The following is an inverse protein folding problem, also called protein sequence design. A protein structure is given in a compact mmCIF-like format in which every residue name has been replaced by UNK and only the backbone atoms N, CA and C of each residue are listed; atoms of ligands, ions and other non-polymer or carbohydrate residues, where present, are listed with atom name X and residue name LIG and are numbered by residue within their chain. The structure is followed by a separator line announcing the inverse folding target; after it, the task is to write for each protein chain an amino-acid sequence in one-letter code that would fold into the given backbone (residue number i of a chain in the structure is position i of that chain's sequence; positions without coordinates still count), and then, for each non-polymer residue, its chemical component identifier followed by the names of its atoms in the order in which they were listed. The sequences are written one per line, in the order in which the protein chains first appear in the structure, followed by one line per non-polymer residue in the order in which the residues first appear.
data_IF_355446560833
#
_entry.id   IF_355446560833
#
_cell.length_a   1.000
_cell.length_b   1.000
_cell.length_c   1.000
_cell.angle_alpha   90.00
_cell.angle_beta   90.00
_cell.angle_gamma   90.00
#
_symmetry.space_group_name_H-M   'P 1'
#
loop_
_entity.id
_entity.type
_entity.pdbx_description
1 polymer ?
#
# COMPACT_ATOMS: atom_id res chain seq x y z
N UNK A 1 15.62 22.26 -26.53
CA UNK A 1 15.28 21.26 -27.62
C UNK A 1 14.42 20.31 -26.69
N UNK A 2 12.82 19.90 -27.18
CA UNK A 2 12.43 18.58 -26.43
C UNK A 2 13.41 17.39 -26.66
N UNK A 3 13.52 16.48 -25.68
CA UNK A 3 14.48 15.37 -25.30
C UNK A 3 13.93 14.51 -26.15
N UNK A 4 14.97 13.69 -27.30
CA UNK A 4 14.57 13.15 -28.34
C UNK A 4 14.83 11.60 -28.10
N UNK A 5 15.00 10.80 -27.01
CA UNK A 5 15.07 9.61 -26.47
C UNK A 5 13.76 9.39 -25.76
N UNK A 6 13.07 8.42 -26.53
CA UNK A 6 11.53 7.73 -26.24
C UNK A 6 12.04 6.98 -24.61
N UNK A 7 10.49 6.92 -23.95
CA UNK A 7 10.78 6.75 -22.57
C UNK A 7 11.27 4.92 -22.84
N UNK A 8 12.14 4.66 -21.95
CA UNK A 8 12.47 3.46 -21.79
C UNK A 8 11.78 2.23 -21.67
N UNK A 9 11.25 1.23 -22.07
CA UNK A 9 10.03 0.53 -22.18
C UNK A 9 10.33 -0.27 -20.90
N UNK A 10 9.49 -0.51 -19.66
CA UNK A 10 10.22 -1.84 -18.91
C UNK A 10 9.91 -3.58 -19.44
N UNK A 11 10.58 -4.42 -19.40
CA UNK A 11 10.81 -5.54 -19.49
C UNK A 11 9.73 -6.31 -18.36
N UNK A 12 8.86 -7.22 -18.77
CA UNK A 12 7.59 -7.91 -18.19
C UNK A 12 7.73 -9.08 -18.49
N UNK A 13 7.31 -10.58 -18.09
CA UNK A 13 6.49 -11.47 -18.07
C UNK A 13 5.87 -11.46 -19.11
N UNK A 14 5.81 -12.59 -19.87
CA UNK A 14 4.87 -12.59 -21.11
C UNK A 14 3.43 -13.08 -20.35
N UNK A 15 2.61 -12.28 -21.12
CA UNK A 15 0.74 -12.03 -20.17
C UNK A 15 0.52 -13.21 -20.21
N UNK A 16 0.35 -14.74 -20.65
CA UNK A 16 0.00 -16.35 -20.65
C UNK A 16 0.83 -16.87 -19.56
N UNK A 17 2.18 -15.72 -19.65
CA UNK A 17 2.88 -17.40 -18.44
C UNK A 17 2.99 -16.61 -17.31
N UNK A 18 3.16 -15.17 -17.30
CA UNK A 18 2.51 -14.94 -15.75
C UNK A 18 1.55 -14.85 -15.32
N UNK A 19 0.67 -15.25 -15.82
CA UNK A 19 -1.17 -15.46 -15.71
C UNK A 19 -1.08 -17.04 -14.54
N UNK A 20 0.29 -18.13 -14.91
CA UNK A 20 0.73 -19.57 -14.22
C UNK A 20 1.31 -19.39 -13.33
N UNK A 21 1.74 -18.32 -12.82
CA UNK A 21 3.25 -18.02 -11.70
C UNK A 21 3.09 -17.24 -10.87
N UNK A 22 3.52 -16.81 -9.43
CA UNK A 22 3.57 -15.97 -8.66
C UNK A 22 5.21 -14.92 -8.74
N UNK A 23 5.50 -15.32 -9.44
CA UNK A 23 6.73 -14.70 -9.86
C UNK A 23 6.77 -12.66 -10.29
N UNK A 24 7.44 -12.05 -9.99
CA UNK A 24 7.44 -10.73 -10.27
C UNK A 24 7.10 -10.70 -11.90
N UNK A 25 6.01 -9.39 -11.66
CA UNK A 25 5.63 -9.44 -13.27
C UNK A 25 6.87 -8.76 -13.94
N UNK A 26 7.09 -7.72 -13.53
CA UNK A 26 8.37 -6.69 -14.02
C UNK A 26 9.78 -7.06 -13.47
N UNK A 27 10.27 -7.61 -14.76
CA UNK A 27 11.53 -7.37 -14.09
C UNK A 27 12.59 -5.80 -14.06
N UNK A 28 11.91 -5.38 -14.38
CA UNK A 28 12.39 -3.94 -13.56
C UNK A 28 13.94 -3.53 -14.78
N UNK A 29 14.51 -2.06 -14.97
CA UNK A 29 15.48 -1.76 -15.87
C UNK A 29 16.76 -2.80 -15.48
N UNK A 30 18.04 -3.18 -16.60
CA UNK A 30 19.13 -3.06 -16.31
C UNK A 30 20.01 -1.94 -15.89
N UNK A 31 21.01 -1.76 -16.17
CA UNK A 31 22.35 -0.45 -15.61
C UNK A 31 22.27 0.22 -16.44
N UNK A 32 21.75 -0.07 -17.66
CA UNK A 32 21.95 0.76 -19.03
C UNK A 32 20.99 1.10 -19.45
N UNK A 33 19.41 0.50 -19.62
CA UNK A 33 18.30 1.08 -19.58
C UNK A 33 18.11 2.27 -18.49
N UNK A 34 18.15 1.92 -17.17
CA UNK A 34 18.41 2.74 -15.93
C UNK A 34 18.78 3.92 -16.16
N UNK A 35 20.45 4.44 -16.72
CA UNK A 35 21.03 5.29 -17.09
C UNK A 35 20.68 5.76 -18.62
N UNK A 36 20.28 5.19 -19.54
CA UNK A 36 19.07 5.88 -20.72
C UNK A 36 18.02 6.53 -20.37
N UNK A 37 17.18 5.52 -19.72
CA UNK A 37 15.77 6.84 -18.62
C UNK A 37 16.34 7.85 -17.92
N UNK A 38 17.50 7.81 -17.03
CA UNK A 38 18.13 8.49 -16.28
C UNK A 38 18.30 10.11 -17.25
N UNK A 39 19.13 9.78 -18.36
CA UNK A 39 19.99 10.59 -19.54
C UNK A 39 18.08 11.95 -19.96
N UNK A 40 17.13 11.20 -19.75
CA UNK A 40 15.94 11.82 -20.19
C UNK A 40 15.47 13.09 -18.66
N UNK A 41 15.84 12.89 -17.80
CA UNK A 41 15.57 14.21 -16.70
C UNK A 41 16.09 15.03 -17.14
N UNK A 42 15.85 15.99 -17.03
CA UNK A 42 16.05 17.68 -16.97
C UNK A 42 16.51 18.16 -16.36
N UNK A 43 16.96 18.03 -14.99
CA UNK A 43 17.04 18.43 -13.79
C UNK A 43 16.56 20.01 -13.69
N UNK A 44 15.38 19.83 -13.89
CA UNK A 44 14.30 21.05 -13.14
C UNK A 44 14.85 21.85 -12.03
N UNK A 45 14.87 23.45 -11.82
CA UNK A 45 15.19 24.00 -11.07
C UNK A 45 14.22 24.10 -9.84
N UNK A 46 13.02 24.17 -10.23
CA UNK A 46 11.63 23.49 -9.51
C UNK A 46 10.80 22.88 -10.06
N UNK A 47 11.36 21.62 -9.44
CA UNK A 47 11.01 19.60 -9.77
C UNK A 47 9.75 19.84 -8.99
N UNK A 48 8.61 19.81 -10.13
CA UNK A 48 6.82 19.54 -9.85
C UNK A 48 7.36 17.67 -9.43
N UNK A 49 7.87 17.06 -9.58
CA UNK A 49 7.95 15.68 -8.97
C UNK A 49 8.33 15.17 -8.06
N UNK A 50 8.91 16.38 -7.53
CA UNK A 50 9.30 16.88 -5.79
C UNK A 50 8.37 17.73 -5.34
N UNK A 51 7.78 18.00 -5.62
CA UNK A 51 6.13 18.40 -4.92
C UNK A 51 4.82 17.66 -4.79
N UNK A 52 4.75 16.76 -5.64
CA UNK A 52 4.06 16.04 -5.85
C UNK A 52 4.40 14.71 -5.22
N UNK A 53 5.55 14.18 -4.64
CA UNK A 53 6.36 13.11 -3.94
C UNK A 53 5.59 13.37 -2.50
N UNK A 54 5.01 12.67 -1.91
CA UNK A 54 4.36 12.81 -0.46
C UNK A 54 5.64 12.77 0.83
N UNK A 55 7.02 12.13 0.49
CA UNK A 55 8.22 12.38 0.97
C UNK A 55 9.02 13.62 0.33
N UNK A 56 8.71 13.75 -0.28
CA UNK A 56 9.49 14.99 -1.25
C UNK A 56 10.80 14.37 -1.28
N UNK A 57 10.87 13.65 -2.22
CA UNK A 57 12.26 12.70 -2.16
C UNK A 57 13.02 13.71 -3.44
N UNK A 58 14.28 13.44 -3.16
CA UNK A 58 14.87 14.55 -3.97
C UNK A 58 15.47 13.97 -5.22
N UNK A 59 14.02 14.09 -6.64
CA UNK A 59 14.42 12.85 -7.75
C UNK A 59 15.56 13.31 -8.26
N UNK A 60 15.38 14.88 -8.99
CA UNK A 60 16.66 15.19 -10.07
C UNK A 60 18.02 14.88 -9.35
N UNK A 61 18.32 14.85 -8.04
CA UNK A 61 19.48 14.49 -7.90
C UNK A 61 19.98 13.16 -7.34
N UNK A 62 18.63 12.46 -7.13
CA UNK A 62 19.05 10.79 -7.02
C UNK A 62 19.17 10.22 -8.59
N UNK A 63 18.42 11.04 -9.52
CA UNK A 63 18.65 10.60 -11.14
C UNK A 63 19.77 11.05 -11.16
N UNK A 64 20.23 12.15 -11.32
CA UNK A 64 21.76 13.03 -11.76
C UNK A 64 22.98 11.96 -11.41
N UNK A 65 22.98 11.21 -10.32
CA UNK A 65 23.95 10.26 -9.79
C UNK A 65 24.03 8.92 -10.21
N UNK A 66 22.74 8.35 -10.48
CA UNK A 66 22.15 7.12 -11.20
C UNK A 66 22.97 7.20 -12.87
N UNK A 67 22.76 8.60 -13.48
CA UNK A 67 22.66 8.86 -14.78
C UNK A 67 24.63 8.78 -14.83
N UNK A 68 25.14 9.59 -14.07
CA UNK A 68 26.60 9.59 -13.95
C UNK A 68 27.22 8.13 -13.68
N UNK A 69 26.45 7.15 -13.16
CA UNK A 69 27.03 6.15 -12.26
C UNK A 69 27.45 5.83 -10.96
N UNK A 70 26.85 6.62 -10.31
CA UNK A 70 27.59 7.04 -8.74
C UNK A 70 26.19 6.59 -8.27
N UNK A 71 26.14 4.96 -7.94
CA UNK A 71 24.82 4.14 -7.78
C UNK A 71 24.81 4.60 -6.00
N UNK A 72 25.70 4.10 -5.09
CA UNK A 72 25.53 4.46 -3.79
C UNK A 72 25.43 5.43 -3.65
N UNK A 73 25.45 7.05 -4.30
CA UNK A 73 25.10 8.36 -3.48
C UNK A 73 23.97 8.55 -4.37
N UNK A 74 23.75 7.68 -5.29
CA UNK A 74 22.18 7.59 -5.44
C UNK A 74 21.40 7.28 -4.62
N UNK A 75 21.25 6.31 -4.20
CA UNK A 75 21.14 5.22 -2.77
C UNK A 75 21.08 6.48 -1.82
N UNK A 76 22.27 6.91 -1.10
CA UNK A 76 22.09 7.58 -0.09
C UNK A 76 21.12 8.45 -0.30
N UNK A 77 20.49 9.32 -1.39
CA UNK A 77 20.27 10.46 -1.57
C UNK A 77 18.73 9.47 -1.33
N UNK A 78 18.12 9.04 -1.67
CA UNK A 78 16.83 8.29 -1.92
C UNK A 78 16.81 8.25 0.11
N UNK A 79 17.68 7.52 0.61
CA UNK A 79 17.61 6.84 1.70
C UNK A 79 17.12 8.17 3.02
N UNK A 80 17.63 9.33 2.72
CA UNK A 80 17.32 10.27 3.58
C UNK A 80 15.70 10.83 3.52
N UNK A 81 14.58 11.03 2.34
CA UNK A 81 13.52 10.44 2.16
C UNK A 81 12.48 9.80 2.14
N UNK A 82 13.41 8.51 1.71
CA UNK A 82 12.08 7.03 1.80
C UNK A 82 13.14 6.15 2.48
N UNK A 83 12.51 5.15 3.08
CA UNK A 83 12.92 4.50 4.20
C UNK A 83 12.35 3.00 3.30
N UNK A 84 12.00 3.23 2.47
CA UNK A 84 11.39 1.58 1.21
C UNK A 84 11.33 2.05 -0.34
N UNK A 85 11.90 2.23 -0.63
CA UNK A 85 12.53 2.66 -2.10
C UNK A 85 12.44 1.26 -3.05
N UNK A 86 12.37 0.45 -2.55
CA UNK A 86 12.01 -0.78 -3.67
C UNK A 86 10.19 -1.17 -3.67
N UNK A 87 10.03 -0.82 -2.33
CA UNK A 87 8.21 -0.91 -2.37
C UNK A 87 7.96 0.26 -2.81
N UNK A 88 8.08 1.14 -3.01
CA UNK A 88 7.63 3.02 -3.67
C UNK A 88 7.87 2.75 -4.88
N UNK A 89 8.90 2.05 -5.61
CA UNK A 89 8.98 1.89 -6.99
C UNK A 89 8.56 1.37 -7.59
N UNK A 90 7.89 -0.14 -7.07
CA UNK A 90 6.49 -0.97 -7.60
C UNK A 90 5.53 -0.72 -7.32
N UNK A 91 5.33 -0.01 -5.91
CA UNK A 91 3.66 0.43 -5.51
C UNK A 91 3.04 1.50 -5.77
N UNK A 92 3.65 2.94 -5.62
CA UNK A 92 3.09 4.20 -5.69
C UNK A 92 2.56 4.08 -6.96
N UNK A 93 1.00 5.14 -6.84
CA UNK A 93 0.63 5.53 -8.43
C UNK A 93 1.39 6.63 -8.60
N UNK A 94 2.27 6.61 -9.44
CA UNK A 94 3.49 7.47 -9.96
C UNK A 94 3.04 8.38 -10.99
N UNK A 95 1.63 7.80 -11.77
CA UNK A 95 1.33 8.54 -12.46
C UNK A 95 0.13 9.58 -12.39
N UNK A 96 -0.05 9.29 -11.10
CA UNK A 96 -1.24 10.34 -10.21
C UNK A 96 0.05 11.20 -9.37
N UNK A 97 1.14 11.32 -9.65
CA UNK A 97 2.00 11.67 -8.38
C UNK A 97 3.18 12.52 -8.66
N UNK A 98 4.63 11.73 -9.06
CA UNK A 98 5.89 12.20 -9.51
C UNK A 98 6.12 12.29 -10.80
N UNK A 99 5.56 10.93 -11.43
CA UNK A 99 5.91 11.06 -13.08
C UNK A 99 4.52 11.68 -13.74
N UNK A 100 3.43 11.74 -13.33
CA UNK A 100 2.22 12.80 -13.91
C UNK A 100 2.42 14.17 -13.30
N UNK A 101 3.55 14.59 -12.77
CA UNK A 101 3.81 16.13 -12.63
C UNK A 101 5.33 15.92 -12.96
N UNK A 102 5.63 15.31 -14.23
CA UNK A 102 7.09 15.40 -14.62
C UNK A 102 6.14 16.34 -16.07
N UNK A 103 7.59 17.58 -16.20
CA UNK A 103 6.97 18.35 -17.32
C UNK A 103 7.22 17.87 -18.69
N UNK A 104 7.93 16.77 -18.56
CA UNK A 104 8.30 16.40 -20.03
C UNK A 104 6.73 15.47 -20.58
N UNK A 105 6.13 15.11 -19.64
CA UNK A 105 4.62 13.93 -19.87
C UNK A 105 3.52 15.63 -20.57
N UNK A 106 3.96 16.47 -20.20
CA UNK A 106 3.06 17.60 -21.14
C UNK A 106 3.35 17.80 -22.78
N UNK A 107 4.17 16.94 -23.34
CA UNK A 107 4.14 17.13 -24.40
C UNK A 107 4.58 15.62 -25.05
N UNK A 108 4.96 15.02 -24.21
CA UNK A 108 5.46 13.42 -24.60
C UNK A 108 5.29 12.41 -23.36
N UNK A 109 6.16 12.28 -22.88
CA UNK A 109 6.07 10.89 -21.99
C UNK A 109 7.28 10.96 -21.04
N UNK A 110 6.48 11.45 -19.25
CA UNK A 110 7.42 11.83 -18.32
C UNK A 110 8.94 10.71 -18.07
N UNK A 111 9.38 10.82 -17.34
CA UNK A 111 10.42 10.37 -16.87
C UNK A 111 9.99 9.03 -15.83
N UNK A 112 10.65 7.54 -16.22
CA UNK A 112 9.81 6.31 -15.53
C UNK A 112 10.69 6.54 -14.12
N UNK A 113 10.42 7.53 -13.30
CA UNK A 113 10.82 7.81 -12.02
C UNK A 113 10.56 6.70 -11.11
N UNK A 114 9.97 6.01 -10.91
CA UNK A 114 9.32 4.79 -9.71
C UNK A 114 10.20 3.63 -10.81
N UNK A 115 10.43 3.45 -11.83
CA UNK A 115 11.24 2.06 -12.68
C UNK A 115 12.94 2.77 -12.03
N UNK A 116 12.53 3.71 -11.94
CA UNK A 116 14.82 4.53 -11.71
C UNK A 116 14.69 4.20 -9.99
N UNK A 117 13.51 4.78 -8.99
CA UNK A 117 13.50 4.67 -8.05
C UNK A 117 13.69 3.40 -7.43
N UNK A 118 13.49 1.95 -7.97
CA UNK A 118 13.15 0.90 -7.87
C UNK A 118 14.15 0.23 -8.01
N UNK A 119 15.18 0.74 -9.35
CA UNK A 119 16.67 0.26 -9.79
C UNK A 119 17.46 0.73 -8.86
N UNK A 120 17.68 1.73 -8.05
CA UNK A 120 18.66 2.37 -7.21
C UNK A 120 18.15 1.44 -5.95
N UNK A 121 16.95 1.10 -5.12
CA UNK A 121 16.64 0.85 -4.54
C UNK A 121 16.93 -1.34 -4.10
N UNK A 122 16.88 -1.72 -5.42
CA UNK A 122 16.95 -3.33 -5.31
C UNK A 122 18.62 -3.38 -5.83
N UNK A 123 19.02 -2.22 -6.06
CA UNK A 123 20.62 -2.32 -6.26
C UNK A 123 21.42 -1.75 -4.62
N UNK A 124 20.56 -1.22 -3.76
CA UNK A 124 20.64 -0.77 -2.53
C UNK A 124 21.10 -2.07 -1.46
N UNK A 125 19.51 -2.80 -1.64
CA UNK A 125 19.07 -4.48 -1.22
C UNK A 125 20.69 -5.54 -1.52
N UNK A 126 21.00 -5.14 -2.82
CA UNK A 126 21.74 -6.41 -3.02
C UNK A 126 23.27 -6.22 -2.90
N UNK A 127 23.88 -4.85 -2.89
CA UNK A 127 25.29 -4.35 -2.56
C UNK A 127 25.12 -3.29 -1.17
N UNK A 128 24.26 -3.81 -0.34
CA UNK A 128 24.09 -3.20 1.21
C UNK A 128 24.64 -1.82 1.18
N UNK A 129 24.04 -1.01 0.45
CA UNK A 129 24.47 0.54 0.95
C UNK A 129 24.61 0.66 2.08
N UNK A 130 25.53 1.71 2.75
CA UNK A 130 26.12 2.26 3.29
C UNK A 130 25.15 2.38 4.61
N UNK A 131 24.51 0.86 5.39
CA UNK A 131 23.60 1.32 6.30
C UNK A 131 24.04 2.93 7.41
N UNK A 132 23.02 3.58 7.11
CA UNK A 132 23.02 4.92 8.56
C UNK A 132 23.17 4.39 9.44
N UNK A 133 24.71 4.53 10.39
CA UNK A 133 24.93 3.62 11.25
C UNK A 133 23.88 4.42 12.24
N UNK A 134 23.20 3.31 13.34
CA UNK A 134 22.68 4.27 14.45
C UNK A 134 23.10 5.55 14.77
N UNK A 135 21.91 6.35 15.62
CA UNK A 135 22.46 7.87 15.76
C UNK A 135 23.13 7.58 17.35
N UNK A 136 23.63 8.43 17.80
CA UNK A 136 23.57 8.11 19.78
C UNK A 136 22.79 7.84 20.30
N UNK A 137 21.80 7.07 21.08
CA UNK A 137 21.39 7.52 21.98
C UNK A 137 21.04 8.99 22.98
N UNK A 138 19.55 9.07 22.60
CA UNK A 138 19.15 10.35 23.39
C UNK A 138 18.81 9.99 24.94
N UNK A 139 18.32 8.74 24.66
CA UNK A 139 18.09 8.27 26.63
C UNK A 139 16.42 8.26 26.84
N UNK A 140 15.89 8.44 24.98
CA UNK A 140 14.18 8.62 25.57
C UNK A 140 14.24 7.33 24.54
N UNK A 141 12.59 6.68 24.49
CA UNK A 141 12.22 5.95 24.12
C UNK A 141 11.10 6.04 23.34
N UNK A 142 10.29 5.54 22.20
CA UNK A 142 9.00 5.59 21.48
C UNK A 142 8.40 4.60 20.77
N UNK A 143 7.28 4.14 21.38
CA UNK A 143 6.43 2.92 20.88
C UNK A 143 6.09 3.58 19.75
N UNK A 144 5.48 2.27 18.83
CA UNK A 144 5.15 2.24 17.52
C UNK A 144 4.23 1.32 17.43
N UNK A 145 2.53 1.55 17.02
CA UNK A 145 1.85 0.42 16.88
C UNK A 145 1.78 0.33 15.50
N UNK A 146 1.27 -1.21 15.19
CA UNK A 146 1.57 -1.78 14.03
C UNK A 146 3.00 -1.16 12.71
N UNK A 147 2.56 -1.73 12.18
CA UNK A 147 4.10 -1.58 11.08
C UNK A 147 4.46 -0.18 10.53
N UNK A 148 4.24 0.43 11.57
CA UNK A 148 4.64 2.31 11.12
C UNK A 148 6.39 2.41 10.64
N UNK A 149 6.65 1.85 10.04
CA UNK A 149 8.58 1.60 9.39
C UNK A 149 8.73 2.97 9.30
N UNK A 150 8.45 4.08 8.53
CA UNK A 150 8.59 4.86 8.05
C UNK A 150 9.16 5.88 9.91
N UNK A 151 8.02 5.82 9.87
CA UNK A 151 8.08 6.49 11.55
C UNK A 151 9.42 5.97 12.47
N UNK A 152 9.47 4.82 12.78
CA UNK A 152 10.45 4.41 13.10
C UNK A 152 11.97 4.35 12.99
N UNK A 153 12.29 4.25 11.80
CA UNK A 153 13.15 4.68 10.84
C UNK A 153 13.88 6.02 11.19
N UNK A 154 12.94 7.08 10.74
CA UNK A 154 13.12 8.59 11.38
C UNK A 154 13.65 8.97 12.87
N UNK A 155 12.38 7.94 13.82
CA UNK A 155 12.79 8.44 14.95
C UNK A 155 14.02 7.74 15.46
N UNK A 156 14.41 6.50 14.86
CA UNK A 156 15.73 6.03 15.13
C UNK A 156 17.16 6.70 15.18
N UNK A 157 16.59 7.66 13.55
CA UNK A 157 17.70 8.56 12.78
C UNK A 157 18.19 9.43 13.74
N UNK A 158 16.83 9.98 14.58
CA UNK A 158 17.03 10.92 15.77
C UNK A 158 17.43 10.54 16.90
N UNK A 159 17.80 9.35 17.15
CA UNK A 159 18.50 8.67 18.36
C UNK A 159 17.68 8.45 19.52
N UNK A 160 16.54 8.17 19.50
CA UNK A 160 15.31 7.50 19.87
C UNK A 160 15.27 5.89 19.98
N UNK A 161 15.49 5.42 21.03
CA UNK A 161 15.17 3.63 21.03
C UNK A 161 13.37 3.38 20.78
N UNK A 162 13.42 2.65 19.37
CA UNK A 162 11.97 2.63 19.13
C UNK A 162 11.83 1.08 19.47
N UNK A 163 10.77 0.82 19.66
CA UNK A 163 9.59 -0.24 19.81
C UNK A 163 8.52 -0.81 18.91
N UNK A 164 8.54 -0.99 17.93
CA UNK A 164 7.36 -2.05 16.83
C UNK A 164 6.86 -3.03 17.39
N UNK A 165 5.01 -2.82 18.00
CA UNK A 165 4.40 -3.89 18.69
C UNK A 165 3.62 -3.87 17.40
N UNK A 166 3.58 -5.36 16.89
CA UNK A 166 3.02 -5.81 15.65
C UNK A 166 1.44 -6.84 16.30
N UNK A 167 0.50 -6.66 15.45
CA UNK A 167 -0.52 -8.14 15.62
C UNK A 167 -0.24 -8.97 15.12
N UNK A 168 0.81 -8.90 13.97
CA UNK A 168 0.57 -10.26 13.39
C UNK A 168 1.87 -10.71 13.69
N UNK A 169 2.31 -12.12 12.78
CA UNK A 169 3.56 -12.70 13.04
C UNK A 169 4.69 -12.15 12.15
N UNK A 170 4.29 -11.74 11.38
CA UNK A 170 5.10 -10.75 10.89
C UNK A 170 5.19 -9.31 10.49
N UNK A 171 6.12 -8.89 10.38
CA UNK A 171 6.03 -7.45 10.19
C UNK A 171 5.63 -6.92 8.91
N UNK A 172 5.22 -5.76 8.42
CA UNK A 172 5.02 -4.90 7.34
C UNK A 172 3.28 -4.55 6.88
N UNK A 173 2.56 -5.19 7.63
CA UNK A 173 1.39 -4.69 7.36
C UNK A 173 0.66 -5.19 6.02
N UNK A 174 0.20 -4.20 5.37
CA UNK A 174 -0.65 -4.69 3.89
C UNK A 174 0.40 -5.00 3.26
N UNK A 175 1.70 -4.74 3.08
CA UNK A 175 2.97 -5.14 2.54
C UNK A 175 3.31 -6.58 2.35
N UNK A 176 2.82 -7.37 3.40
CA UNK A 176 2.55 -8.75 3.67
C UNK A 176 1.22 -9.17 3.03
N UNK A 177 0.83 -8.61 3.86
CA UNK A 177 -0.62 -9.82 3.74
C UNK A 177 -1.97 -9.13 2.49
N UNK A 178 -1.68 -8.17 1.76
CA UNK A 178 -2.57 -7.56 0.74
C UNK A 178 -1.74 -7.69 -0.29
N UNK A 179 -0.80 -6.89 -0.90
CA UNK A 179 -0.22 -6.76 -2.19
C UNK A 179 0.81 -8.01 -2.57
N UNK A 180 0.31 -8.90 -3.88
CA UNK A 180 0.47 -10.25 -3.85
C UNK A 180 2.17 -10.17 -4.22
N UNK A 181 2.68 -11.25 -4.06
CA UNK A 181 3.81 -11.39 -4.30
C UNK A 181 4.38 -11.01 -5.66
N UNK A 182 3.49 -12.00 -6.80
CA UNK A 182 3.88 -11.12 -8.16
C UNK A 182 3.76 -9.72 -8.67
N UNK A 183 3.58 -8.74 -7.31
CA UNK A 183 3.73 -7.51 -7.83
C UNK A 183 4.58 -6.70 -6.72
N UNK A 184 4.44 -7.34 -5.01
CA UNK A 184 5.67 -6.93 -4.67
C UNK A 184 6.03 -8.40 -3.67
N UNK A 185 7.61 -8.45 -4.22
CA UNK A 185 7.99 -10.20 -3.28
C UNK A 185 8.59 -10.02 -2.21
N UNK A 186 8.19 -10.58 -0.99
CA UNK A 186 7.88 -10.66 0.58
C UNK A 186 9.91 -10.90 0.39
N UNK A 187 10.12 -11.74 0.43
CA UNK A 187 11.73 -12.45 1.22
C UNK A 187 12.44 -11.26 0.18
N UNK A 188 12.25 -10.94 -0.77
CA UNK A 188 13.61 -10.64 -2.04
C UNK A 188 13.33 -8.92 -1.60
N UNK A 189 12.70 -8.18 -1.30
CA UNK A 189 12.12 -6.83 -1.35
C UNK A 189 11.29 -6.23 0.39
N UNK A 190 10.25 -6.83 0.93
CA UNK A 190 9.86 -6.45 1.62
C UNK A 190 10.73 -6.92 3.41
N UNK A 191 11.18 -8.00 3.20
CA UNK A 191 11.85 -8.73 4.12
C UNK A 191 13.06 -7.08 4.36
N UNK A 192 14.12 -7.16 3.15
CA UNK A 192 15.36 -6.61 3.34
C UNK A 192 14.66 -5.38 3.71
N UNK A 193 13.88 -4.58 3.51
CA UNK A 193 13.66 -3.27 3.64
C UNK A 193 13.56 -3.06 4.96
N UNK A 194 12.73 -4.23 5.45
CA UNK A 194 12.52 -4.44 6.82
C UNK A 194 13.62 -4.18 8.02
N UNK A 195 14.72 -5.26 7.15
CA UNK A 195 16.04 -5.81 7.45
C UNK A 195 16.52 -4.19 7.86
N UNK A 196 16.99 -3.19 6.49
CA UNK A 196 17.40 -1.76 6.89
C UNK A 196 16.78 -0.88 8.08
N UNK A 197 15.74 -1.22 8.05
CA UNK A 197 14.80 -0.38 9.07
C UNK A 197 15.48 -0.82 10.82
N UNK A 198 15.48 -2.32 10.80
CA UNK A 198 16.21 -2.86 12.30
C UNK A 198 17.54 -2.54 12.32
N UNK A 199 18.30 -2.48 11.08
CA UNK A 199 19.62 -1.90 11.48
C UNK A 199 19.91 -0.81 12.10
N UNK A 200 18.96 0.16 12.05
CA UNK A 200 18.85 1.62 12.61
C UNK A 200 19.10 1.45 13.95
N UNK A 201 18.69 0.06 14.82
CA UNK A 201 18.45 -0.68 16.06
C UNK A 201 16.76 -0.13 16.44
N UNK A 202 16.11 -0.22 15.47
CA UNK A 202 14.85 -0.48 15.87
C UNK A 202 14.03 -1.78 16.32
N UNK A 203 13.50 -2.26 16.97
CA UNK A 203 13.19 -3.53 17.27
C UNK A 203 11.58 -3.60 17.24
N UNK A 204 11.44 -4.95 16.78
CA UNK A 204 10.18 -5.59 16.43
C UNK A 204 9.71 -6.21 16.88
N UNK A 205 8.33 -6.25 17.74
CA UNK A 205 7.82 -7.29 18.43
C UNK A 205 6.36 -7.94 18.34
N UNK A 206 6.57 -8.90 17.38
CA UNK A 206 4.98 -9.55 16.48
C UNK A 206 4.67 -10.45 17.58
N UNK A 207 3.13 -10.86 17.11
CA UNK A 207 2.29 -11.36 18.13
C UNK A 207 1.79 -10.42 19.08
N UNK A 208 1.82 -9.18 18.99
CA UNK A 208 0.96 -8.44 20.11
C UNK A 208 0.13 -7.49 20.11
N UNK A 209 -1.25 -7.59 20.29
CA UNK A 209 -2.70 -6.76 19.87
C UNK A 209 -2.35 -5.63 21.09
N UNK A 210 -2.00 -4.48 20.79
CA UNK A 210 -2.15 -3.52 21.64
C UNK A 210 -3.83 -2.78 21.37
N UNK A 211 -4.11 -3.21 22.49
CA UNK A 211 -5.20 -2.98 22.93
C UNK A 211 -6.18 -3.74 23.47
N UNK A 212 -5.49 -4.82 23.80
CA UNK A 212 -5.81 -6.45 24.10
C UNK A 212 -4.76 -7.05 25.15
N UNK A 213 -3.39 -7.26 24.62
CA UNK A 213 -1.95 -7.59 25.17
C UNK A 213 -1.19 -6.71 26.26
N UNK A 214 -1.52 -5.31 25.21
CA UNK A 214 -0.81 -4.18 26.14
C UNK A 214 -1.79 -3.52 25.73
N UNK A 215 -2.02 -1.87 26.49
CA UNK A 215 -2.95 -1.00 26.55
C UNK A 215 -2.20 0.69 25.52
N UNK A 216 -2.11 1.08 25.45
CA UNK A 216 -1.64 2.85 25.21
C UNK A 216 -0.97 3.03 26.52
N UNK A 217 -1.82 2.83 27.02
CA UNK A 217 -1.69 4.06 28.74
C UNK A 217 -0.76 3.27 29.53
N UNK A 218 -0.39 1.52 29.09
CA UNK A 218 0.18 1.31 30.18
C UNK A 218 1.81 1.10 29.16
N UNK A 219 1.61 1.84 27.96
CA UNK A 219 3.21 1.86 27.11
C UNK A 219 3.77 3.05 27.43
N UNK A 220 2.72 4.63 28.08
CA UNK A 220 3.39 5.83 28.12
C UNK A 220 3.36 5.38 30.09
N UNK A 221 2.76 5.44 30.75
CA UNK A 221 2.55 5.04 32.36
C UNK A 221 3.39 4.52 33.02
N UNK A 222 3.21 3.17 32.58
CA UNK A 222 3.63 1.70 33.70
C UNK A 222 5.42 1.74 32.68
N UNK A 223 5.36 1.71 31.70
CA UNK A 223 6.83 1.41 30.51
C UNK A 223 7.55 2.24 30.31
N UNK A 224 7.18 3.56 30.17
CA UNK A 224 7.99 4.57 30.06
C UNK A 224 8.09 5.16 29.04
N UNK A 225 7.23 4.70 27.87
CA UNK A 225 7.54 5.44 26.61
C UNK A 225 7.40 6.76 26.73
N UNK A 226 7.94 7.71 25.90
CA UNK A 226 7.54 9.29 25.45
C UNK A 226 6.58 9.96 24.93
N UNK A 227 6.34 9.05 24.34
CA UNK A 227 4.88 9.06 22.89
C UNK A 227 4.59 7.84 22.32
N UNK A 228 3.89 7.54 21.75
CA UNK A 228 3.25 6.58 21.24
C UNK A 228 2.77 7.03 19.87
N UNK A 229 2.86 6.30 18.81
CA UNK A 229 3.00 6.64 17.46
C UNK A 229 2.12 5.27 17.36
N UNK A 230 0.40 5.42 16.74
CA UNK A 230 -0.49 4.75 15.93
C UNK A 230 -0.44 4.57 14.46
N UNK A 231 0.24 3.53 14.05
CA UNK A 231 0.05 3.28 12.52
C UNK A 231 -0.78 2.26 12.19
N UNK A 232 -1.50 1.51 13.00
CA UNK A 232 -2.31 -0.09 12.94
C UNK A 232 -3.19 0.08 11.51
N UNK A 233 -2.84 0.85 10.44
CA UNK A 233 -3.20 0.62 9.59
C UNK A 233 -4.76 0.85 9.13
N UNK A 234 -5.67 -0.25 8.13
CA UNK A 234 -6.77 -0.32 7.93
C UNK A 234 -7.26 -1.67 7.85
N UNK A 235 -7.30 -2.35 8.17
CA UNK A 235 -7.81 -3.38 7.71
C UNK A 235 -8.95 -4.48 7.90
N UNK A 236 -10.20 -3.34 8.58
CA UNK A 236 -11.73 -4.43 8.55
C UNK A 236 -12.07 -4.14 7.46
N UNK A 237 -12.33 -5.22 6.90
CA UNK A 237 -13.29 -5.00 5.10
C UNK A 237 -14.73 -4.55 5.70
N UNK A 238 -14.98 -4.08 4.55
CA UNK A 238 -16.60 -3.68 4.31
C UNK A 238 -17.49 -4.52 3.26
N UNK A 239 -18.58 -4.85 3.40
CA UNK A 239 -19.47 -5.61 2.53
C UNK A 239 -20.51 -4.36 2.14
N UNK A 240 -21.63 -4.83 1.30
CA UNK A 240 -22.35 -4.47 0.82
C UNK A 240 -23.69 -4.26 1.46
N UNK A 241 -23.69 -4.70 2.62
CA UNK A 241 -24.98 -5.15 3.34
C UNK A 241 -26.08 -5.62 2.31
N UNK A 242 -25.84 -6.41 1.47
CA UNK A 242 -26.67 -7.34 0.83
C UNK A 242 -27.29 -8.71 1.30
N UNK A 243 -28.12 -9.42 0.56
CA UNK A 243 -28.76 -10.86 1.03
C UNK A 243 -27.91 -11.85 0.43
N UNK A 244 -27.15 -12.59 1.37
CA UNK A 244 -26.37 -13.80 0.74
C UNK A 244 -24.96 -13.50 1.16
N UNK A 245 -24.49 -12.24 1.60
CA UNK A 245 -23.24 -12.24 1.84
C UNK A 245 -22.55 -12.79 2.75
N UNK A 246 -23.66 -13.66 4.00
CA UNK A 246 -23.23 -14.60 4.63
C UNK A 246 -22.97 -16.11 4.27
N UNK A 247 -23.44 -16.24 2.89
CA UNK A 247 -23.37 -17.72 2.06
C UNK A 247 -21.47 -18.25 2.48
N UNK A 248 -21.68 -19.40 2.37
CA UNK A 248 -20.12 -19.85 1.90
C UNK A 248 -19.94 -19.62 0.36
N UNK A 249 -18.71 -19.22 0.24
CA UNK A 249 -17.65 -18.93 -0.62
C UNK A 249 -18.36 -17.27 -1.08
N UNK A 250 -18.78 -16.54 -0.04
CA UNK A 250 -18.26 -14.71 -0.53
C UNK A 250 -16.97 -14.57 0.89
N UNK A 251 -16.14 -14.15 1.05
CA UNK A 251 -15.21 -13.62 1.11
C UNK A 251 -14.60 -12.28 0.91
N UNK A 252 -14.10 -11.79 1.98
CA UNK A 252 -13.30 -10.26 2.18
C UNK A 252 -12.13 -10.53 1.16
N UNK A 253 -11.79 -9.60 0.21
CA UNK A 253 -10.87 -9.35 -0.21
C UNK A 253 -9.23 -9.31 0.63
N UNK A 254 -9.53 -8.50 1.95
CA UNK A 254 -8.53 -8.60 2.69
C UNK A 254 -8.19 -10.18 3.28
N UNK A 255 -8.76 -11.37 3.33
CA UNK A 255 -8.84 -12.84 3.91
C UNK A 255 -8.44 -13.41 2.83
N UNK A 256 -9.15 -13.48 1.93
CA UNK A 256 -8.73 -14.15 0.38
C UNK A 256 -6.80 -13.72 0.46
N UNK A 257 -6.46 -12.46 0.61
CA UNK A 257 -5.37 -12.16 -0.01
C UNK A 257 -3.95 -12.17 1.11
N UNK A 258 -4.69 -12.39 2.61
CA UNK A 258 -3.85 -12.85 3.66
C UNK A 258 -3.59 -14.22 3.40
N UNK A 259 -4.71 -15.05 2.91
CA UNK A 259 -4.33 -16.18 2.60
C UNK A 259 -3.43 -16.96 1.75
N UNK A 260 -3.93 -16.13 0.14
CA UNK A 260 -2.56 -16.37 -0.73
C UNK A 260 -1.38 -15.67 0.04
N UNK A 261 -1.34 -14.24 0.44
CA UNK A 261 0.15 -13.59 0.11
C UNK A 261 0.86 -14.40 1.62
N UNK A 262 0.10 -13.79 2.86
CA UNK A 262 0.75 -13.96 4.07
C UNK A 262 1.39 -15.31 4.68
N UNK A 263 -0.21 -16.08 4.83
CA UNK A 263 -0.30 -17.89 4.38
C UNK A 263 0.30 -18.40 3.14
N UNK A 264 1.17 -18.23 2.57
CA UNK A 264 1.12 -18.42 1.33
C UNK A 264 0.23 -19.53 0.02
N UNK A 265 -0.97 -19.49 0.18
CA UNK A 265 -1.41 -20.14 0.26
C UNK A 265 -1.59 -20.76 -1.55
N UNK A 266 -0.74 -20.16 -2.49
CA UNK A 266 -0.05 -20.44 -3.78
C UNK A 266 0.73 -21.30 -3.60
N UNK A 267 1.57 -22.01 -2.62
CA UNK A 267 2.66 -22.44 -2.47
C UNK A 267 2.29 -23.81 -1.65
N UNK A 268 2.50 -24.96 -2.43
CA UNK A 268 2.12 -26.13 -2.11
C UNK A 268 2.90 -27.24 -0.87
N UNK A 269 4.02 -26.75 -0.47
CA UNK A 269 4.55 -26.69 0.94
C UNK A 269 3.89 -26.07 2.36
N UNK A 270 3.09 -25.40 1.81
CA UNK A 270 2.35 -24.53 3.24
C UNK A 270 0.50 -25.43 3.04
N UNK A 271 0.51 -25.65 4.26
CA UNK A 271 -1.05 -26.60 4.38
C UNK A 271 -2.19 -25.25 4.22
N UNK A 272 -2.09 -24.16 3.84
CA UNK A 272 -2.69 -23.14 4.12
C UNK A 272 -4.52 -23.51 3.12
N UNK A 273 -5.47 -23.69 3.62
CA UNK A 273 -6.96 -23.44 2.66
C UNK A 273 -7.12 -22.56 2.29
N UNK A 274 -7.33 -22.77 0.83
CA UNK A 274 -7.64 -21.68 0.22
C UNK A 274 -8.76 -22.31 -1.07
N UNK A 275 -10.31 -21.70 -1.20
CA UNK A 275 -11.31 -22.52 -1.85
C UNK A 275 -11.43 -21.29 -2.95
N UNK A 276 -11.10 -21.54 -4.17
CA UNK A 276 -11.22 -20.47 -5.37
C UNK A 276 -12.50 -21.07 -6.06
N UNK A 277 -12.76 -22.43 -6.26
CA UNK A 277 -13.87 -22.85 -7.17
C UNK A 277 -13.74 -22.48 -8.49
N UNK A 278 -14.11 -22.69 -9.46
CA UNK A 278 -14.10 -22.20 -10.99
C UNK A 278 -14.33 -21.03 -11.63
N UNK A 279 -15.28 -20.36 -10.71
CA UNK A 279 -15.82 -19.10 -11.44
C UNK A 279 -15.53 -18.07 -10.21
N UNK A 280 -14.76 -16.78 -10.05
CA UNK A 280 -14.26 -16.11 -9.05
C UNK A 280 -14.73 -14.86 -9.50
N UNK A 281 -16.28 -14.21 -8.90
CA UNK A 281 -16.40 -12.38 -8.90
C UNK A 281 -15.89 -11.57 -8.35
N UNK A 282 -15.15 -10.74 -8.31
CA UNK A 282 -14.22 -9.71 -7.91
C UNK A 282 -15.30 -8.64 -8.00
N UNK A 283 -16.02 -8.21 -6.71
CA UNK A 283 -16.56 -6.82 -6.87
C UNK A 283 -15.74 -5.69 -5.88
N UNK A 284 -15.52 -4.48 -7.08
CA UNK A 284 -15.23 -3.48 -6.93
C UNK A 284 -13.68 -3.64 -8.19
N UNK A 285 -13.25 -1.73 -7.92
CA UNK A 285 -12.11 -1.58 -9.05
C UNK A 285 -10.89 -0.80 -8.59
N UNK A 286 -10.84 -1.11 -7.03
CA UNK A 286 -9.30 -0.60 -7.07
C UNK A 286 -8.36 -1.54 -6.83
N UNK A 287 -6.83 -0.81 -6.60
CA UNK A 287 -6.31 -1.68 -6.46
C UNK A 287 -5.84 -3.07 -6.03
N UNK A 288 -6.88 -3.49 -4.90
CA UNK A 288 -7.40 -4.56 -3.70
C UNK A 288 -8.04 -5.54 -4.58
N UNK A 289 -8.93 -4.54 -5.79
CA UNK A 289 -9.75 -5.73 -6.45
C UNK A 289 -8.92 -6.26 -7.90
N UNK A 290 -8.24 -5.45 -8.27
CA UNK A 290 -6.77 -6.18 -9.17
C UNK A 290 -5.82 -7.57 -8.44
N UNK A 291 -5.45 -6.70 -7.69
CA UNK A 291 -4.52 -7.55 -6.61
C UNK A 291 -5.16 -9.23 -6.54
N UNK A 292 -6.56 -9.05 -6.21
CA UNK A 292 -7.59 -10.36 -5.88
C UNK A 292 -7.96 -11.20 -7.13
N UNK A 293 -8.89 -10.11 -8.03
CA UNK A 293 -8.76 -11.38 -9.34
C UNK A 293 -7.66 -11.42 -10.07
N UNK A 294 -6.41 -11.12 -9.86
CA UNK A 294 -5.14 -11.76 -10.47
C UNK A 294 -4.83 -12.75 -9.87
N UNK A 295 -5.05 -12.75 -8.28
CA UNK A 295 -4.59 -13.90 -7.28
C UNK A 295 -5.67 -14.92 -7.40
N UNK A 296 -6.91 -15.02 -7.99
CA UNK A 296 -7.62 -15.96 -8.65
C UNK A 296 -7.47 -16.51 -9.55
N UNK A 297 -7.02 -15.84 -10.69
CA UNK A 297 -6.63 -16.26 -11.91
C UNK A 297 -5.40 -17.51 -12.06
N UNK A 298 -4.24 -16.87 -11.40
CA UNK A 298 -3.17 -17.69 -10.55
C UNK A 298 -3.51 -18.61 -10.24
N UNK A 299 -4.42 -18.92 -9.37
CA UNK A 299 -4.84 -19.87 -8.72
C UNK A 299 -5.47 -20.77 -9.38
N UNK A 300 -6.08 -20.53 -10.38
CA UNK A 300 -6.55 -21.78 -11.49
C UNK A 300 -8.13 -21.13 -12.18
N UNK A 301 -8.79 -19.79 -11.28
CA UNK A 301 -10.29 -19.62 -11.57
C UNK A 301 -10.42 -18.71 -13.17
N UNK A 302 -11.39 -18.87 -13.56
CA UNK A 302 -12.10 -17.93 -14.74
C UNK A 302 -12.64 -17.07 -13.48
N UNK A 303 -11.58 -15.63 -13.82
CA UNK A 303 -12.15 -14.59 -12.78
C UNK A 303 -12.51 -13.41 -13.29
N UNK A 304 -13.42 -12.81 -12.76
CA UNK A 304 -14.04 -11.39 -13.28
C UNK A 304 -14.09 -10.49 -12.23
N UNK A 305 -13.56 -8.97 -12.81
CA UNK A 305 -14.51 -8.13 -11.98
C UNK A 305 -15.89 -7.54 -12.57
N UNK A 306 -16.22 -7.23 -11.35
CA UNK A 306 -17.35 -6.51 -11.51
C UNK A 306 -17.38 -5.02 -10.94
N UNK A 307 -17.85 -3.94 -11.57
CA UNK A 307 -17.62 -2.77 -11.55
C UNK A 307 -18.77 -1.82 -11.22
N UNK A 308 -19.92 -0.67 -10.47
CA UNK A 308 -21.00 0.22 -10.64
C UNK A 308 -20.20 0.75 -11.34
N UNK A 309 -19.38 1.17 -12.07
CA UNK A 309 -18.86 2.86 -12.51
C UNK A 309 -18.53 2.48 -14.09
N UNK A 310 -18.02 3.04 -14.80
CA UNK A 310 -17.47 2.84 -16.11
C UNK A 310 -15.35 2.59 -15.96
N UNK A 311 -15.10 2.38 -17.02
CA UNK A 311 -13.32 2.45 -16.92
C UNK A 311 -13.02 3.70 -16.34
N UNK A 312 -13.26 4.89 -17.30
CA UNK A 312 -12.66 5.77 -16.71
C UNK A 312 -12.66 6.25 -15.28
N UNK A 313 -13.44 5.86 -14.35
CA UNK A 313 -13.60 6.00 -13.10
C UNK A 313 -12.97 5.04 -12.21
N UNK A 314 -12.37 3.92 -12.78
CA UNK A 314 -11.23 2.83 -11.97
C UNK A 314 -10.28 4.05 -10.88
N UNK A 315 -10.31 3.84 -9.73
CA UNK A 315 -9.24 3.99 -8.93
C UNK A 315 -8.08 2.98 -8.93
N UNK A 316 -8.26 2.31 -9.58
CA UNK A 316 -6.75 1.60 -9.47
C UNK A 316 -5.45 1.96 -10.46
N UNK A 317 -4.51 1.65 -10.43
CA UNK A 317 -2.75 1.61 -11.11
C UNK A 317 -3.62 1.63 -12.61
N UNK A 318 -3.32 2.36 -13.99
CA UNK A 318 -3.41 2.03 -15.04
C UNK A 318 -2.65 0.80 -15.57
N UNK A 319 -1.22 0.67 -14.84
CA UNK A 319 -0.32 -0.25 -14.78
C UNK A 319 -1.26 -1.57 -14.41
N UNK A 320 -1.78 -1.64 -13.23
CA UNK A 320 -2.53 -2.62 -12.80
C UNK A 320 -3.65 -3.41 -13.87
N UNK A 321 -4.33 -2.13 -14.00
CA UNK A 321 -5.42 -2.88 -14.86
C UNK A 321 -5.35 -2.88 -15.95
N UNK A 322 -4.03 -2.70 -16.68
CA UNK A 322 -3.47 -3.43 -18.41
C UNK A 322 -3.33 -4.31 -17.55
N UNK A 323 -2.23 -4.90 -16.74
CA UNK A 323 -2.19 -6.13 -16.74
C UNK A 323 -2.93 -7.18 -16.49
N UNK A 324 -3.96 -6.74 -15.82
CA UNK A 324 -5.49 -7.71 -15.32
C UNK A 324 -5.62 -8.39 -16.92
N UNK A 325 -6.02 -6.95 -17.92
CA UNK A 325 -6.52 -6.83 -19.26
C UNK A 325 -5.27 -8.20 -20.20
N UNK A 326 -4.45 -8.08 -19.74
CA UNK A 326 -3.80 -8.99 -20.77
C UNK A 326 -3.70 -10.14 -20.05
N UNK A 327 -3.98 -10.88 -18.43
CA UNK A 327 -3.77 -11.77 -18.08
C UNK A 327 -5.05 -12.43 -18.42
N UNK A 328 -6.73 -11.79 -19.45
CA UNK A 328 -7.46 -12.57 -20.02
C UNK A 328 -8.72 -12.34 -18.84
N UNK A 329 -8.53 -11.63 -18.09
CA UNK A 329 -9.31 -10.81 -16.91
C UNK A 329 -10.85 -9.99 -17.60
N UNK A 330 -12.00 -10.72 -17.57
CA UNK A 330 -13.20 -9.81 -17.93
C UNK A 330 -13.41 -8.46 -16.87
N UNK A 331 -14.03 -7.44 -17.75
CA UNK A 331 -14.43 -6.39 -16.81
C UNK A 331 -16.09 -5.90 -16.76
N UNK A 332 -16.41 -6.35 -16.00
CA UNK A 332 -18.33 -5.84 -16.29
C UNK A 332 -18.65 -4.95 -15.50
N UNK A 333 -18.52 -3.72 -15.89
CA UNK A 333 -18.46 -2.89 -15.74
C UNK A 333 -19.81 -2.06 -16.08
N UNK A 334 -20.11 -0.85 -15.27
CA UNK A 334 -21.69 -0.72 -14.69
C UNK A 334 -22.77 -1.57 -14.85
N UNK A 335 -22.01 -2.55 -13.31
CA UNK A 335 -22.72 -3.58 -12.99
C UNK A 335 -22.38 -3.05 -11.38
N UNK A 336 -24.05 -3.56 -11.12
CA UNK A 336 -23.64 -3.63 -9.56
C UNK A 336 -24.55 -4.74 -8.61
N UNK A 337 -23.98 -5.36 -7.68
CA UNK A 337 -24.49 -6.51 -7.22
C UNK A 337 -25.73 -5.70 -5.92
N UNK A 338 -26.73 -7.28 -6.07
CA UNK A 338 -27.87 -6.49 -5.25
C UNK A 338 -27.98 -7.90 -3.89
N UNK A 339 -28.11 -8.96 -4.96
CA UNK A 339 -27.64 -10.15 -3.85
C UNK A 339 -27.06 -10.95 -4.34
N UNK A 340 -26.34 -11.76 -3.49
CA UNK A 340 -25.63 -13.35 -3.74
C UNK A 340 -26.57 -14.05 -3.52
N UNK A 341 -26.63 -14.98 -5.02
CA UNK A 341 -27.79 -16.42 -4.79
C UNK A 341 -26.44 -17.62 -4.17
N UNK A 342 -27.68 -18.09 -3.24
CA UNK A 342 -26.90 -19.55 -2.97
C UNK A 342 -27.76 -20.85 -2.90
N UNK A 343 -26.85 -21.82 -2.91
CA UNK A 343 -27.76 -23.28 -4.01
C UNK A 343 -28.22 -23.84 -1.99
N UNK A 344 -28.90 -25.25 -2.46
CA UNK A 344 -29.93 -25.46 -1.13
C UNK A 344 -28.76 -26.06 -0.04
N UNK A 345 -27.53 -25.77 0.01
CA UNK A 345 -26.27 -26.13 0.62
C UNK A 345 -25.73 -25.07 1.67
N UNK A 346 -26.12 -23.43 0.58
CA UNK A 346 -25.65 -22.69 1.61
C UNK A 346 -23.96 -21.93 0.92
N UNK A 347 -24.07 -22.78 -0.15
CA UNK A 347 -22.96 -22.46 -1.17
C UNK A 347 -23.57 -20.88 -2.22
N UNK A 348 -22.63 -20.52 -2.75
CA UNK A 348 -22.37 -19.72 -3.42
C UNK A 348 -22.62 -20.06 -4.88
N UNK A 349 -23.92 -19.80 -5.82
CA UNK A 349 -24.07 -20.25 -7.01
C UNK A 349 -24.09 -19.16 -8.11
N UNK A 350 -24.03 -17.98 -7.77
CA UNK A 350 -24.12 -16.62 -8.56
C UNK A 350 -24.19 -15.26 -7.70
N UNK A 351 -24.43 -13.91 -8.87
CA UNK A 351 -24.45 -13.24 -8.01
C UNK A 351 -25.94 -12.65 -8.79
N UNK A 352 -26.84 -11.54 -8.49
CA UNK A 352 -27.92 -10.61 -8.69
C UNK A 352 -27.45 -9.49 -8.92
N UNK A 353 -27.33 -8.88 -10.07
CA UNK A 353 -26.95 -7.68 -10.79
C UNK A 353 -27.62 -6.51 -10.97
N UNK A 354 -27.73 -5.57 -10.69
CA UNK A 354 -28.21 -4.27 -12.07
C UNK A 354 -27.61 -3.86 -12.57
N UNK A 355 -27.96 -3.24 -13.80
CA UNK A 355 -26.90 -2.23 -15.09
C UNK A 355 -27.23 -0.97 -14.48
N UNK A 356 -26.48 -0.53 -14.69
CA UNK A 356 -25.78 0.96 -13.72
C UNK A 356 -25.46 2.37 -15.14
N UNK A 357 -25.59 3.40 -14.53
CA UNK A 357 -25.53 4.33 -14.98
C UNK A 357 -25.20 5.82 -14.72
N UNK A 358 -24.42 6.61 -15.26
CA UNK A 358 -23.54 7.73 -14.73
C UNK A 358 -23.81 8.67 -14.81
N UNK A 359 -24.80 9.30 -13.90
CA UNK A 359 -25.08 10.48 -13.54
C UNK A 359 -23.99 11.78 -13.20
N UNK A 360 -24.36 12.79 -12.78
CA UNK A 360 -23.71 13.86 -12.03
C UNK A 360 -21.99 13.56 -11.51
N UNK A 361 -21.14 13.70 -11.40
CA UNK A 361 -19.97 13.64 -10.99
C UNK A 361 -20.13 13.99 -9.41
N UNK A 362 -19.86 13.31 -8.46
CA UNK A 362 -19.60 13.00 -6.60
C UNK A 362 -18.74 14.09 -6.15
N UNK A 363 -18.77 14.28 -4.73
CA UNK A 363 -17.27 15.27 -4.36
C UNK A 363 -15.96 15.00 -5.24
N UNK A 364 -15.65 13.69 -4.90
CA UNK A 364 -14.05 13.04 -6.04
C UNK A 364 -14.17 13.67 -6.92
N UNK A 365 -14.81 14.19 -7.75
CA UNK A 365 -15.07 14.04 -9.56
C UNK A 365 -15.55 12.68 -10.03
N UNK A 366 -15.72 11.84 -9.56
CA UNK A 366 -16.10 10.90 -10.16
C UNK A 366 -17.70 10.57 -10.56
N UNK A 367 -17.80 10.39 -11.47
CA UNK A 367 -19.65 10.22 -12.07
C UNK A 367 -20.23 9.19 -10.77
N UNK A 368 -21.13 9.56 -10.58
CA UNK A 368 -22.40 8.75 -9.69
C UNK A 368 -22.80 7.64 -10.25
N UNK A 369 -22.76 6.66 -9.86
CA UNK A 369 -23.71 5.81 -10.10
C UNK A 369 -24.77 5.61 -9.50
N UNK A 370 -25.77 5.18 -11.15
CA UNK A 370 -27.16 5.35 -11.22
C UNK A 370 -28.12 4.04 -11.48
N UNK A 371 -28.87 3.29 -10.57
CA UNK A 371 -29.24 2.19 -10.51
C UNK A 371 -30.51 2.34 -12.12
N UNK A 372 -30.45 1.12 -12.92
CA UNK A 372 -31.44 1.48 -14.17
C UNK A 372 -32.27 0.53 -13.44
N UNK A 373 -33.85 0.52 -13.31
CA UNK A 373 -34.80 0.04 -13.06
C UNK A 373 -35.53 -1.23 -13.73
N UNK A 374 -35.39 -2.26 -13.23
CA UNK A 374 -36.02 -3.51 -13.74
C UNK A 374 -34.67 -4.08 -15.09
N UNK A 375 -33.35 -3.95 -14.88
CA UNK A 375 -32.18 -4.09 -15.72
C UNK A 375 -31.56 -5.56 -14.92
N UNK A 376 -32.44 -6.29 -13.99
CA UNK A 376 -31.68 -7.14 -13.16
C UNK A 376 -31.49 -8.36 -13.92
N UNK A 377 -29.64 -9.18 -13.41
CA UNK A 377 -30.07 -10.23 -14.27
C UNK A 377 -28.81 -10.93 -13.35
N UNK A 378 -28.81 -12.34 -13.51
CA UNK A 378 -27.78 -12.95 -12.89
C UNK A 378 -26.34 -13.37 -13.41
N UNK A 379 -25.41 -13.34 -12.76
CA UNK A 379 -24.04 -13.60 -13.34
C UNK A 379 -23.76 -15.33 -12.37
N UNK A 380 -23.75 -16.24 -13.03
CA UNK A 380 -23.12 -17.53 -11.97
C UNK A 380 -21.76 -17.30 -12.07
N UNK A 381 -21.25 -17.73 -10.62
CA UNK A 381 -20.28 -18.22 -9.80
C UNK A 381 -20.02 -18.61 -8.50
N UNK A 382 -19.05 -19.36 -8.28
CA UNK A 382 -18.96 -20.37 -7.15
C UNK A 382 -18.03 -19.43 -5.55
N UNK A 383 -17.16 -18.31 -6.28
CA UNK A 383 -17.06 -17.47 -5.19
C UNK A 383 -17.00 -16.03 -5.63
N UNK A 384 -17.26 -15.00 -4.81
CA UNK A 384 -17.48 -13.90 -4.37
C UNK A 384 -16.31 -12.96 -3.71
N UNK A 385 -15.36 -11.98 -4.25
CA UNK A 385 -14.33 -11.41 -3.34
C UNK A 385 -14.86 -10.46 -3.25
N UNK A 386 -15.11 -10.02 -1.86
CA UNK A 386 -16.02 -8.09 -1.69
C UNK A 386 -14.10 -7.78 -1.45
N UNK A 387 -14.15 -6.25 -2.43
CA UNK A 387 -13.05 -5.64 -2.31
C UNK A 387 -13.48 -4.29 -2.81
N UNK A 388 -14.05 -4.00 -1.77
CA UNK A 388 -14.88 -2.58 -1.68
C UNK A 388 -14.58 -1.54 -0.52
N UNK A 389 -12.92 -1.44 -0.15
CA UNK A 389 -11.97 -0.94 0.60
C UNK A 389 -11.94 -1.45 2.52
N UNK A 390 -11.36 -0.84 3.30
CA UNK A 390 -12.00 -1.01 4.58
C UNK A 390 -11.60 -0.11 5.24
N UNK A 391 -11.54 -0.48 6.71
CA UNK A 391 -11.80 0.82 7.66
C UNK A 391 -10.76 0.37 8.74
N UNK A 392 -10.17 0.87 10.02
CA UNK A 392 -9.16 0.56 11.11
C UNK A 392 -10.30 0.26 11.47
N UNK A 393 -9.35 -0.91 12.61
CA UNK A 393 -9.85 -1.85 13.37
C UNK A 393 -10.29 -0.85 14.57
N UNK A 394 -11.51 -0.87 15.47
CA UNK A 394 -11.79 0.38 16.84
C UNK A 394 -11.77 -0.34 17.55
N UNK A 395 -10.43 -1.39 17.91
CA UNK A 395 -9.75 -2.14 19.09
C UNK A 395 -9.18 -0.94 20.05
N UNK A 396 -7.87 -0.20 18.77
CA UNK A 396 -7.24 1.18 19.71
C UNK A 396 -8.18 2.03 20.45
N UNK A 397 -9.13 2.55 19.47
CA UNK A 397 -9.82 3.79 19.68
C UNK A 397 -10.67 3.19 20.76
N UNK A 398 -11.76 2.39 21.32
CA UNK A 398 -12.26 2.20 22.11
C UNK A 398 -11.52 1.64 23.77
N UNK A 399 -10.48 1.21 23.30
CA UNK A 399 -9.32 0.66 24.67
C UNK A 399 -8.42 1.90 25.11
N UNK A 400 -8.32 3.23 24.53
CA UNK A 400 -7.60 4.08 25.10
C UNK A 400 -8.39 5.43 25.10
N UNK A 401 -8.87 5.41 26.59
CA UNK A 401 -9.72 6.48 26.95
C UNK A 401 -9.40 8.23 26.14
N UNK A 402 -10.47 8.48 26.07
CA UNK A 402 -10.08 10.13 25.27
C UNK A 402 -9.92 9.80 24.13
N UNK A 403 -9.28 8.97 23.77
CA UNK A 403 -8.44 8.80 22.05
C UNK A 403 -10.36 9.02 20.78
N UNK A 404 -9.89 10.04 20.11
CA UNK A 404 -11.23 10.78 19.34
C UNK A 404 -11.21 9.73 17.97
N UNK A 405 -12.53 9.25 17.34
CA UNK A 405 -12.61 9.09 15.86
C UNK A 405 -13.65 9.70 15.16
N UNK A 406 -13.56 9.73 13.85
CA UNK A 406 -14.38 10.55 13.00
C UNK A 406 -15.77 9.36 12.74
N UNK A 407 -16.47 9.92 12.05
CA UNK A 407 -17.85 9.06 11.37
C UNK A 407 -17.41 7.58 10.89
N UNK A 408 -16.22 7.80 10.00
CA UNK A 408 -15.43 6.55 9.24
C UNK A 408 -14.45 5.43 10.03
N UNK A 409 -14.61 5.92 11.66
CA UNK A 409 -13.54 4.90 12.69
C UNK A 409 -12.68 5.31 12.37
N UNK A 410 -11.58 6.48 11.62
CA UNK A 410 -10.41 6.81 11.55
C UNK A 410 -10.26 7.81 12.79
N UNK A 411 -9.03 7.37 12.97
CA UNK A 411 -8.61 8.17 14.32
C UNK A 411 -8.23 9.82 14.06
N UNK A 412 -8.96 10.83 14.73
CA UNK A 412 -8.82 12.28 14.56
C UNK A 412 -7.78 12.55 14.75
N UNK A 413 -6.79 13.22 14.17
CA UNK A 413 -5.23 13.49 14.48
C UNK A 413 -5.13 14.62 13.89
N UNK A 414 -4.07 15.93 13.93
CA UNK A 414 -3.98 16.73 12.76
C UNK A 414 -3.39 16.63 11.53
N UNK A 415 -3.59 16.94 10.46
CA UNK A 415 -3.11 16.69 8.68
C UNK A 415 -1.44 16.80 9.13
N UNK A 416 -1.03 17.90 9.92
CA UNK A 416 0.54 18.62 9.75
C UNK A 416 1.49 17.73 10.76
N UNK A 417 1.27 17.39 11.81
CA UNK A 417 1.75 16.78 12.95
C UNK A 417 1.21 15.35 13.39
N UNK A 418 -0.11 14.89 13.26
CA UNK A 418 -0.58 13.51 13.62
C UNK A 418 -0.38 13.48 15.06
N UNK A 419 -0.25 14.55 15.42
CA UNK A 419 -1.11 14.43 17.06
C UNK A 419 -2.85 14.29 17.28
N UNK A 420 -3.01 13.54 18.00
CA UNK A 420 -4.69 12.82 18.41
C UNK A 420 -5.36 14.11 19.54
N UNK A 421 -5.90 13.65 19.83
CA UNK A 421 -7.28 13.64 20.63
C UNK A 421 -6.31 14.01 22.22
N UNK A 422 -5.62 13.12 22.22
CA UNK A 422 -4.75 12.91 23.42
C UNK A 422 -3.14 13.15 23.50
N UNK A 423 -2.56 13.66 24.13
CA UNK A 423 -1.19 14.41 24.67
C UNK A 423 -0.15 13.38 24.55
N UNK A 424 1.07 13.01 23.84
CA UNK A 424 2.02 11.85 23.46
C UNK A 424 1.80 10.91 22.85
N UNK A 425 0.02 11.17 22.38
CA UNK A 425 -0.39 10.03 21.44
C UNK A 425 -0.87 10.38 19.92
N UNK A 426 0.58 9.86 18.90
CA UNK A 426 0.05 10.50 17.07
C UNK A 426 -0.23 9.24 16.44
N UNK A 427 -1.40 9.51 15.68
CA UNK A 427 -1.03 8.55 14.62
C UNK A 427 -1.08 9.41 12.89
N UNK A 428 -1.10 8.34 12.18
CA UNK A 428 -1.25 8.84 10.92
C UNK A 428 -1.20 7.29 10.04
N UNK A 429 -1.29 7.80 8.91
CA UNK A 429 -1.22 6.65 7.49
C UNK A 429 -3.28 6.08 7.72
N UNK A 430 -3.22 5.33 7.30
CA UNK A 430 -4.57 4.43 6.84
C UNK A 430 -5.73 5.08 8.16
N UNK A 431 -4.77 4.41 9.24
CA UNK A 431 -5.58 4.80 10.77
C UNK A 431 -6.38 6.03 10.85
N UNK A 432 -5.60 6.92 10.25
CA UNK A 432 -6.46 8.42 10.43
C UNK A 432 -6.77 8.83 8.73
N UNK A 433 -6.57 8.19 7.51
CA UNK A 433 -7.05 9.00 6.64
C UNK A 433 -8.23 7.93 5.81
N UNK A 434 -8.31 6.35 6.30
CA UNK A 434 -8.80 5.27 5.84
C UNK A 434 -7.71 5.29 4.81
N UNK A 435 -8.03 3.39 4.16
CA UNK A 435 -7.39 2.85 3.40
C UNK A 435 -6.87 4.12 1.82
N UNK A 436 -5.51 4.24 2.08
CA UNK A 436 -4.89 4.71 1.44
C UNK A 436 -3.78 4.59 -0.23
N UNK A 437 -2.55 5.18 -0.01
CA UNK A 437 -1.46 4.61 -0.67
C UNK A 437 -0.01 4.13 0.82
N UNK A 438 1.06 3.50 0.31
CA UNK A 438 2.32 3.28 0.78
C UNK A 438 2.70 4.66 1.06
N UNK A 439 3.06 5.13 0.26
CA UNK A 439 3.76 6.51 0.58
C UNK A 439 3.13 7.38 0.90
N UNK A 440 1.75 7.56 1.26
CA UNK A 440 0.87 8.94 1.53
C UNK A 440 1.45 8.71 3.13
N UNK A 441 1.02 6.72 3.47
CA UNK A 441 1.36 6.43 4.80
C UNK A 441 3.02 7.09 5.47
N UNK A 442 4.00 6.89 4.46
CA UNK A 442 5.40 7.14 4.57
C UNK A 442 5.28 8.50 5.39
N UNK A 443 4.77 9.58 4.21
CA UNK A 443 4.78 10.46 4.26
C UNK A 443 4.31 11.19 6.13
N UNK A 444 2.80 10.24 6.13
CA UNK A 444 2.21 10.70 7.39
C UNK A 444 3.22 10.39 8.53
N UNK A 445 3.60 9.27 8.69
CA UNK A 445 4.78 8.65 9.59
C UNK A 445 6.00 9.53 10.01
N UNK A 446 6.55 9.78 8.76
CA UNK A 446 7.85 11.29 8.65
C UNK A 446 7.30 12.24 9.69
N UNK A 447 6.01 12.60 9.01
CA UNK A 447 5.47 14.29 9.60
C UNK A 447 5.49 13.84 11.33
N UNK A 448 4.96 13.02 11.50
CA UNK A 448 4.29 12.57 12.80
C UNK A 448 5.90 12.13 13.87
N UNK A 449 7.01 11.71 13.41
CA UNK A 449 8.26 11.65 13.61
C UNK A 449 8.71 12.78 13.87
N UNK A 450 8.71 13.75 13.34
CA UNK A 450 9.27 14.95 13.74
C UNK A 450 8.45 15.89 14.71
N UNK A 451 7.35 16.03 14.44
CA UNK A 451 6.59 15.86 15.67
C UNK A 451 6.55 15.48 17.28
N UNK A 452 7.05 14.07 17.26
CA UNK A 452 7.36 13.23 17.89
C UNK A 452 8.29 13.90 18.95
N UNK A 453 10.06 14.25 17.89
CA UNK A 453 11.12 14.72 18.24
C UNK A 453 10.82 16.08 18.82
N UNK A 454 9.84 17.16 18.41
CA UNK A 454 9.54 18.33 19.45
C UNK A 454 8.71 18.37 20.40
N UNK A 455 7.86 17.22 20.39
CA UNK A 455 7.14 17.05 21.81
C UNK A 455 8.05 16.94 23.05
N UNK A 456 8.60 16.18 22.21
CA UNK A 456 9.53 15.04 23.60
C UNK A 456 10.40 15.74 23.98
N UNK A 457 11.37 16.48 23.20
CA UNK A 457 12.03 17.94 23.06
C UNK A 457 11.51 18.94 24.30
N UNK A 458 10.28 19.42 23.78
CA UNK A 458 9.86 20.83 24.74
C UNK A 458 9.17 20.11 26.21
N UNK A 459 8.72 19.10 26.39
CA UNK A 459 8.71 17.80 27.45
C UNK A 459 9.56 18.10 28.52
N UNK A 460 10.85 17.62 27.92
CA UNK A 460 11.91 17.43 28.62
C UNK A 460 12.92 18.47 28.87
N UNK A 461 12.65 19.86 28.65
CA UNK A 461 13.44 20.78 28.72
C UNK A 461 15.03 21.06 27.88
N UNK A 462 15.15 20.51 27.21
CA UNK A 462 15.93 20.15 26.08
C UNK A 462 15.56 21.24 24.61
N UNK A 463 16.22 22.18 24.64
CA UNK A 463 16.31 23.48 23.47
C UNK A 463 17.13 22.45 22.50
#
# INVERSE_FOLDING_TARGET
MANKIPRVPVREQDPKVRVTNFEEVCYGYDLDEARLEASRCLGCKKPRCVEHCPVSLQIPQFIAQLRDGNLAEAARIIAQDSSLPSVCGRVCPQETQCEGSCILGVKGESVAIGKLERFVGDWSIEHGAEATAPAPSNGRKVAVVGSGLACAADLAKMGYEVKIFEALHKAGGVLQYGIPEFRLPKDKVVAREIENVLRLGVRIETDVIVGHTVTVDSLLDEEGYSAVFIGSGAGLPRFMGIPGENLNGVVSANEFLTRANLMKAYDDTYDTPIYVGRRVVVVGGGNVAMDAVRTAARLGAEAHIVYRRSEAELPARAEEVHHAKQEGIEFRMLTNPVEVLGDEKGWVRGLRCVRMELGEPDASGRRSPVAVEGSEFEIGCDVVIMALGTSPNPLIASTTRGLETNRRGCLVADEVHGQTSREGIFAGGDAVTGAATVILAMGAGRRAARAIDEYVRAKSGMN
#
